data_IF_212009724781
#
_entry.id   IF_212009724781
#
_cell.length_a   1.000
_cell.length_b   1.000
_cell.length_c   1.000
_cell.angle_alpha   90.00
_cell.angle_beta   90.00
_cell.angle_gamma   90.00
#
_symmetry.space_group_name_H-M   'P 1'
#
loop_
_entity.id
_entity.type
_entity.pdbx_description
1 polymer ?
#
# COMPACT_ATOMS: atom_id res chain seq x y z
N UNK A 1 -24.18 16.12 31.90
CA UNK A 1 -23.13 15.35 32.30
C UNK A 1 -22.88 14.58 31.24
N UNK A 2 -21.93 14.35 30.46
CA UNK A 2 -21.98 13.87 28.81
C UNK A 2 -22.42 12.37 28.72
N UNK A 3 -23.37 12.25 28.01
CA UNK A 3 -23.65 11.53 27.23
C UNK A 3 -22.65 11.58 25.95
N UNK A 4 -21.81 10.04 26.53
CA UNK A 4 -21.06 10.15 25.15
C UNK A 4 -21.65 8.68 24.31
N UNK A 5 -21.85 9.67 22.92
CA UNK A 5 -22.28 8.79 22.07
C UNK A 5 -21.20 7.87 21.84
N UNK A 6 -21.58 6.32 22.06
CA UNK A 6 -20.64 5.26 21.51
C UNK A 6 -21.25 5.33 20.07
N UNK A 7 -20.74 6.03 19.22
CA UNK A 7 -21.26 5.70 17.28
C UNK A 7 -20.63 4.32 17.40
N UNK A 8 -21.08 2.92 17.20
CA UNK A 8 -20.95 1.36 16.86
C UNK A 8 -19.91 1.62 16.00
N UNK A 9 -18.82 1.89 16.20
CA UNK A 9 -17.97 1.93 15.02
C UNK A 9 -17.74 0.21 13.71
N UNK A 10 -18.84 -0.23 12.90
CA UNK A 10 -19.33 -1.23 12.15
C UNK A 10 -18.15 -1.57 11.49
N UNK A 11 -17.58 -3.49 12.37
CA UNK A 11 -16.66 -3.89 11.82
C UNK A 11 -17.07 -4.21 10.19
N UNK A 12 -16.26 -4.13 9.23
CA UNK A 12 -16.15 -4.87 8.00
C UNK A 12 -16.27 -6.02 8.07
N UNK A 13 -17.04 -6.94 7.41
CA UNK A 13 -17.04 -8.20 6.94
C UNK A 13 -16.50 -8.54 5.69
N UNK A 14 -15.30 -9.03 5.14
CA UNK A 14 -15.39 -9.56 4.32
C UNK A 14 -14.41 -11.07 4.73
N UNK A 15 -14.83 -11.68 3.43
CA UNK A 15 -14.26 -12.58 3.02
C UNK A 15 -12.71 -12.82 2.58
N UNK A 16 -11.68 -12.55 3.13
CA UNK A 16 -10.34 -12.66 2.54
C UNK A 16 -9.92 -14.12 1.93
N UNK A 17 -10.36 -14.77 1.63
CA UNK A 17 -10.24 -15.86 0.33
C UNK A 17 -10.77 -14.64 -0.72
N UNK A 18 -11.63 -14.50 -0.93
CA UNK A 18 -12.17 -13.64 -2.45
C UNK A 18 -10.79 -12.65 -2.70
N UNK A 19 -9.82 -12.54 -2.06
CA UNK A 19 -8.78 -11.72 -2.65
C UNK A 19 -7.48 -11.94 -2.68
N UNK A 20 -8.04 -13.54 -2.94
CA UNK A 20 -6.57 -14.32 -3.68
C UNK A 20 -6.80 -14.59 -5.41
N UNK A 21 -6.03 -13.97 -6.17
CA UNK A 21 -5.75 -13.74 -7.37
C UNK A 21 -5.05 -15.27 -8.09
N UNK A 22 -5.66 -16.18 -8.72
CA UNK A 22 -5.33 -17.60 -8.71
C UNK A 22 -5.57 -18.02 -10.41
N UNK A 23 -6.31 -17.00 -10.97
CA UNK A 23 -6.52 -17.07 -12.69
C UNK A 23 -6.63 -15.36 -12.94
N UNK A 24 -6.70 -14.94 -14.30
CA UNK A 24 -7.08 -13.57 -15.18
C UNK A 24 -8.49 -13.00 -14.34
N UNK A 25 -9.75 -13.99 -14.13
CA UNK A 25 -10.78 -13.54 -13.96
C UNK A 25 -11.22 -13.52 -12.36
N UNK A 26 -10.06 -13.56 -11.27
CA UNK A 26 -9.61 -13.66 -9.95
C UNK A 26 -9.12 -12.49 -10.05
N UNK A 27 -8.15 -11.68 -10.91
CA UNK A 27 -7.86 -10.80 -11.30
C UNK A 27 -9.04 -9.10 -11.16
N UNK A 28 -9.78 -9.57 -12.25
CA UNK A 28 -10.88 -8.67 -12.15
C UNK A 28 -11.85 -8.30 -11.28
N UNK A 29 -12.27 -9.94 -10.27
CA UNK A 29 -12.74 -10.26 -9.18
C UNK A 29 -12.22 -9.32 -8.05
N UNK A 30 -10.62 -9.28 -7.61
CA UNK A 30 -10.08 -8.63 -7.15
C UNK A 30 -9.68 -7.62 -6.85
N UNK A 31 -9.70 -6.59 -8.20
CA UNK A 31 -9.22 -5.37 -8.68
C UNK A 31 -10.86 -4.78 -7.99
N UNK A 32 -12.17 -5.15 -8.76
CA UNK A 32 -13.08 -4.91 -7.94
C UNK A 32 -13.64 -4.76 -6.90
N UNK A 33 -13.36 -5.65 -6.03
CA UNK A 33 -13.11 -5.92 -4.37
C UNK A 33 -12.28 -4.63 -3.76
N UNK A 34 -11.02 -4.81 -4.44
CA UNK A 34 -10.44 -3.55 -3.83
C UNK A 34 -10.74 -1.94 -4.20
N UNK A 35 -11.36 -1.79 -5.16
CA UNK A 35 -12.19 -0.56 -5.46
C UNK A 35 -13.12 -0.74 -4.60
N UNK A 36 -13.57 -1.26 -3.96
CA UNK A 36 -14.75 -1.00 -3.33
C UNK A 36 -14.50 -1.02 -1.70
N UNK A 37 -13.30 -1.70 -1.67
CA UNK A 37 -12.76 -1.15 -0.03
C UNK A 37 -11.86 0.04 -0.27
N UNK A 38 -11.34 0.90 -1.22
CA UNK A 38 -10.79 1.63 -1.42
C UNK A 38 -12.02 2.97 -1.23
N UNK A 39 -12.97 2.78 -1.97
CA UNK A 39 -14.37 3.61 -1.53
C UNK A 39 -14.74 3.65 -0.31
N UNK A 40 -14.83 2.34 0.15
CA UNK A 40 -14.90 2.64 1.83
C UNK A 40 -13.85 3.50 2.57
N UNK A 41 -13.25 2.96 2.57
CA UNK A 41 -11.85 3.89 3.06
C UNK A 41 -12.00 5.25 2.70
N UNK A 42 -12.27 6.24 1.70
CA UNK A 42 -12.54 7.10 1.37
C UNK A 42 -13.80 7.87 1.88
N UNK A 43 -14.90 7.15 1.92
CA UNK A 43 -15.96 7.45 3.00
C UNK A 43 -15.59 7.88 4.30
N UNK A 44 -15.45 6.26 4.94
CA UNK A 44 -14.73 6.56 6.19
C UNK A 44 -13.67 8.03 6.64
N UNK A 45 -12.93 8.08 6.42
CA UNK A 45 -11.76 9.32 5.87
C UNK A 45 -12.49 10.36 6.04
N UNK A 46 -13.44 10.94 5.15
CA UNK A 46 -14.10 12.10 5.19
C UNK A 46 -15.01 12.21 6.02
N UNK A 47 -15.96 11.28 6.50
CA UNK A 47 -16.46 10.53 8.23
C UNK A 47 -15.75 11.52 9.24
N UNK A 48 -14.35 10.83 9.09
CA UNK A 48 -13.70 11.14 10.39
C UNK A 48 -13.35 12.27 9.81
N UNK A 49 -13.36 13.09 9.26
CA UNK A 49 -13.04 15.09 9.19
C UNK A 49 -11.84 15.39 8.13
N UNK A 50 -11.44 14.25 7.15
CA UNK A 50 -10.65 14.92 6.53
C UNK A 50 -11.78 15.64 5.12
N UNK A 51 -10.71 16.67 4.14
CA UNK A 51 -11.44 17.40 3.21
C UNK A 51 -11.51 16.22 2.39
N UNK A 52 -12.58 16.68 1.45
CA UNK A 52 -12.51 15.76 -0.05
C UNK A 52 -11.37 15.60 -0.96
N UNK A 53 -10.14 16.42 -0.92
CA UNK A 53 -9.11 16.63 -1.63
C UNK A 53 -7.91 15.73 -0.80
N UNK A 54 -8.16 15.90 0.79
CA UNK A 54 -7.08 15.05 1.57
C UNK A 54 -7.38 13.38 1.06
N UNK A 55 -8.84 13.09 1.61
CA UNK A 55 -8.97 11.53 1.38
C UNK A 55 -9.28 11.59 -0.30
N UNK A 56 -9.39 11.95 -0.95
CA UNK A 56 -8.93 11.44 -2.02
C UNK A 56 -7.22 11.31 -2.89
N UNK A 57 -6.10 12.42 -2.11
CA UNK A 57 -4.88 12.25 -2.08
C UNK A 57 -4.79 10.42 -1.73
N UNK A 58 -5.06 10.24 -0.29
CA UNK A 58 -4.47 8.98 0.50
C UNK A 58 -4.97 7.95 -0.16
N UNK A 59 -6.48 7.66 -0.76
CA UNK A 59 -7.50 6.69 -1.25
C UNK A 59 -6.70 6.75 -2.62
N UNK A 60 -6.19 7.44 -3.59
CA UNK A 60 -5.37 7.16 -4.60
C UNK A 60 -4.08 6.67 -4.72
N UNK A 61 -3.73 7.31 -3.38
CA UNK A 61 -1.95 7.02 -3.16
C UNK A 61 -2.31 5.26 -2.59
N UNK A 62 -3.17 5.06 -2.23
CA UNK A 62 -3.48 3.53 -1.70
C UNK A 62 -3.96 2.75 -2.71
N UNK A 63 -4.59 3.34 -3.68
CA UNK A 63 -5.08 2.36 -5.04
C UNK A 63 -3.98 2.19 -5.80
N UNK A 64 -2.75 3.30 -6.13
CA UNK A 64 -1.94 2.57 -6.82
C UNK A 64 -1.30 1.27 -6.36
N UNK A 65 -0.62 1.65 -4.91
CA UNK A 65 0.12 0.43 -4.21
C UNK A 65 -0.62 -0.97 -4.29
N UNK A 66 -1.79 -0.66 -4.13
CA UNK A 66 -3.10 -2.35 -3.99
C UNK A 66 -3.54 -2.72 -5.10
N UNK A 67 -3.86 -1.81 -6.28
CA UNK A 67 -4.21 -2.69 -7.22
C UNK A 67 -3.43 -2.83 -8.34
N UNK A 68 -2.53 -1.69 -8.53
CA UNK A 68 -0.99 -1.78 -9.71
C UNK A 68 -0.33 -2.28 -9.33
N UNK A 69 0.41 -2.67 -8.29
CA UNK A 69 1.59 -3.19 -7.10
C UNK A 69 0.99 -4.56 -6.81
N UNK A 70 0.14 -4.89 -5.74
CA UNK A 70 0.07 -5.88 -4.80
C UNK A 70 -0.74 -7.12 -5.40
N UNK A 71 -2.29 -6.44 -6.28
CA UNK A 71 -2.81 -7.25 -6.99
C UNK A 71 -2.15 -7.97 -8.37
N UNK A 72 -1.76 -6.96 -9.36
CA UNK A 72 -1.77 -7.22 -10.68
C UNK A 72 0.26 -7.14 -10.67
N UNK A 73 1.11 -6.47 -10.12
CA UNK A 73 2.45 -6.54 -10.52
C UNK A 73 3.13 -8.08 -9.39
N UNK A 74 2.31 -8.23 -7.77
CA UNK A 74 2.68 -9.54 -7.55
C UNK A 74 1.39 -10.53 -7.03
N UNK A 75 0.67 -10.41 -8.41
CA UNK A 75 -0.56 -11.85 -7.77
C UNK A 75 -0.45 -11.73 -6.95
N UNK A 76 -0.97 -10.57 -5.73
CA UNK A 76 -1.47 -10.78 -3.99
C UNK A 76 -2.70 -10.84 -4.03
N UNK A 77 -3.04 -10.99 -2.77
CA UNK A 77 -3.77 -10.59 -1.74
C UNK A 77 -3.66 -9.32 -0.77
N UNK A 78 -3.99 -8.55 -0.96
CA UNK A 78 -3.51 -7.38 0.52
C UNK A 78 -3.94 -7.92 1.85
N UNK A 79 -4.37 -9.04 1.77
CA UNK A 79 -4.39 -9.39 3.36
C UNK A 79 -3.28 -10.53 3.51
N UNK A 80 -2.59 -10.70 2.47
CA UNK A 80 -1.24 -11.60 3.11
C UNK A 80 -0.28 -10.98 3.73
N UNK A 81 -0.31 -11.67 4.45
CA UNK A 81 0.99 -10.70 5.85
C UNK A 81 2.20 -10.96 5.84
N UNK A 82 2.93 -10.05 4.60
CA UNK A 82 4.36 -10.31 4.51
C UNK A 82 4.84 -9.14 4.56
N UNK A 83 5.92 -8.99 5.55
CA UNK A 83 6.34 -7.55 5.60
C UNK A 83 7.92 -7.37 4.54
N UNK A 84 8.58 -6.53 4.05
CA UNK A 84 8.59 -5.85 3.34
C UNK A 84 7.76 -5.92 1.71
N UNK A 85 6.76 -5.59 1.16
CA UNK A 85 5.83 -5.27 0.46
C UNK A 85 6.19 -4.09 -0.27
N UNK A 86 6.04 -2.86 0.93
CA UNK A 86 5.71 -1.62 0.80
C UNK A 86 7.32 -0.86 0.35
N UNK A 87 8.64 -1.96 0.76
CA UNK A 87 10.07 -1.77 0.41
C UNK A 87 10.01 -2.24 -1.25
N UNK A 88 9.33 -3.07 -1.83
CA UNK A 88 9.42 -3.73 -3.03
C UNK A 88 8.57 -2.44 -3.58
N UNK A 89 7.61 -2.10 -3.33
CA UNK A 89 7.08 -1.05 -3.99
C UNK A 89 8.03 0.31 -4.02
N UNK A 90 8.36 1.10 -3.29
CA UNK A 90 8.90 2.13 -3.04
C UNK A 90 10.25 2.26 -3.23
N UNK A 91 11.01 0.95 -2.91
CA UNK A 91 12.61 0.87 -3.38
C UNK A 91 12.80 -0.02 -4.38
N UNK A 92 11.94 -0.55 -5.31
CA UNK A 92 12.37 -0.99 -6.41
C UNK A 92 11.60 -0.63 -7.21
N UNK A 93 10.30 -1.56 -7.66
CA UNK A 93 9.35 -0.94 -8.42
C UNK A 93 9.06 0.13 -8.92
N UNK A 94 8.58 0.71 -8.35
CA UNK A 94 8.08 2.38 -8.72
C UNK A 94 9.20 3.40 -9.65
N UNK A 95 10.62 2.79 -8.88
CA UNK A 95 11.75 3.51 -9.71
C UNK A 95 12.31 2.52 -10.66
N UNK A 96 11.73 1.72 -10.66
CA UNK A 96 12.28 1.13 -12.26
C UNK A 96 11.24 1.53 -13.17
N UNK A 97 9.71 1.40 -12.73
CA UNK A 97 8.81 2.07 -14.10
C UNK A 97 8.41 3.30 -14.24
N UNK A 98 9.06 4.20 -12.96
CA UNK A 98 8.77 5.93 -12.84
C UNK A 98 9.93 6.55 -14.16
N UNK A 99 9.65 6.94 -15.12
CA UNK A 99 10.58 8.06 -15.97
C UNK A 99 11.53 8.48 -15.13
N UNK A 100 10.94 9.30 -14.05
CA UNK A 100 12.03 10.21 -13.42
C UNK A 100 11.58 10.11 -11.66
N UNK A 101 11.14 8.95 -10.66
CA UNK A 101 11.34 9.03 -9.69
C UNK A 101 11.49 9.84 -8.36
N UNK A 102 10.48 10.67 -8.04
CA UNK A 102 10.66 11.52 -6.67
C UNK A 102 10.63 10.91 -5.59
N UNK A 103 11.42 11.15 -4.73
CA UNK A 103 11.03 11.28 -2.87
C UNK A 103 9.88 11.94 -2.76
N UNK A 104 9.40 12.84 -3.23
CA UNK A 104 7.98 13.63 -2.78
C UNK A 104 6.95 12.97 -3.57
N UNK A 105 6.88 11.98 -4.14
CA UNK A 105 6.02 11.05 -5.18
C UNK A 105 5.85 9.82 -4.13
N UNK A 106 6.85 9.23 -3.50
CA UNK A 106 7.43 8.13 -2.68
C UNK A 106 6.15 8.60 -1.13
N UNK A 107 6.67 9.80 -0.54
CA UNK A 107 5.86 10.10 0.74
C UNK A 107 4.75 10.68 0.30
N UNK A 108 4.16 10.52 -0.88
CA UNK A 108 2.42 10.89 -0.47
C UNK A 108 2.28 9.17 -0.88
N UNK A 109 2.87 7.94 -1.78
CA UNK A 109 2.25 7.22 -1.19
C UNK A 109 2.16 6.32 -0.18
N UNK A 110 3.45 6.54 0.61
CA UNK A 110 3.55 5.74 2.01
C UNK A 110 2.35 6.48 2.80
N UNK A 111 2.55 7.87 3.01
CA UNK A 111 1.27 8.41 3.64
C UNK A 111 -0.12 7.70 3.49
N UNK A 112 -0.50 7.23 1.78
CA UNK A 112 -1.93 6.32 1.83
C UNK A 112 -1.84 4.68 1.90
N UNK A 113 -0.62 5.04 1.27
CA UNK A 113 -0.47 3.35 2.40
C UNK A 113 -0.61 3.20 3.51
N UNK A 114 -0.15 3.56 4.71
CA UNK A 114 -0.22 3.81 5.99
C UNK A 114 -1.57 4.32 6.67
N UNK A 115 -1.92 5.09 5.71
CA UNK A 115 -3.62 5.03 5.78
C UNK A 115 -4.59 3.95 5.68
N UNK A 116 -4.37 3.39 4.81
CA UNK A 116 -5.47 2.45 4.24
C UNK A 116 -5.17 1.56 5.06
N UNK A 117 -3.73 0.73 5.64
CA UNK A 117 -3.64 -0.40 6.10
C UNK A 117 -4.23 -0.33 7.93
N UNK A 118 -3.90 1.29 8.35
CA UNK A 118 -4.01 1.62 9.71
C UNK A 118 -5.95 1.66 9.58
N UNK A 119 -6.90 1.89 8.54
CA UNK A 119 -7.95 1.46 7.96
C UNK A 119 -8.34 0.01 8.34
N UNK A 120 -7.57 -0.76 7.59
CA UNK A 120 -8.07 -2.42 6.75
C UNK A 120 -7.61 -2.87 8.83
N UNK A 121 -6.89 -2.30 9.89
CA UNK A 121 -6.34 -3.20 10.98
C UNK A 121 -7.28 -2.88 12.11
N UNK A 122 -8.17 -0.78 11.69
CA UNK A 122 -9.36 -0.37 12.64
C UNK A 122 -10.41 -1.52 12.64
N UNK A 123 -11.10 -2.18 10.77
CA UNK A 123 -11.74 -3.46 11.18
C UNK A 123 -11.62 -4.49 11.48
N UNK A 124 -10.58 -5.13 12.17
CA UNK A 124 -9.73 -6.21 12.30
C UNK A 124 -9.73 -7.38 11.04
N UNK A 125 -9.15 -6.91 9.75
CA UNK A 125 -8.53 -7.46 8.47
C UNK A 125 -7.45 -7.76 8.41
N UNK A 126 -6.16 -6.90 9.50
CA UNK A 126 -4.93 -7.73 9.61
C UNK A 126 -4.72 -7.58 10.90
N UNK A 127 -3.69 -8.16 11.54
CA UNK A 127 -3.01 -8.24 12.53
C UNK A 127 -2.01 -6.89 12.97
N UNK A 128 -2.20 -6.30 13.97
CA UNK A 128 -1.70 -5.11 14.36
C UNK A 128 0.29 -5.75 13.78
N UNK A 129 0.41 -7.08 14.60
CA UNK A 129 1.93 -6.85 14.38
C UNK A 129 2.19 -6.82 12.26
N UNK A 130 1.24 -7.01 11.71
CA UNK A 130 1.97 -6.65 10.25
C UNK A 130 1.57 -5.21 10.21
N UNK A 131 0.51 -4.78 10.24
CA UNK A 131 0.59 -3.30 10.68
C UNK A 131 1.58 -2.23 10.88
N UNK A 132 2.44 -2.87 11.89
CA UNK A 132 3.58 -2.11 12.62
C UNK A 132 4.48 -2.16 11.40
N UNK A 133 4.81 -3.56 10.91
CA UNK A 133 6.00 -3.90 9.83
C UNK A 133 5.38 -3.00 8.40
N UNK A 134 4.20 -2.19 8.34
CA UNK A 134 3.90 -1.64 6.82
C UNK A 134 4.33 -0.05 7.32
N UNK A 135 3.79 -0.49 8.85
CA UNK A 135 3.96 1.20 9.40
C UNK A 135 5.83 1.86 9.58
N UNK A 136 6.85 0.52 9.73
CA UNK A 136 8.21 0.68 9.87
C UNK A 136 8.52 0.83 8.44
N UNK A 137 8.36 0.17 7.54
CA UNK A 137 8.60 0.16 6.09
C UNK A 137 8.18 1.47 5.67
N UNK A 138 6.32 2.07 5.71
CA UNK A 138 6.80 3.67 5.46
C UNK A 138 7.45 4.62 6.34
N UNK A 139 8.45 4.19 7.25
CA UNK A 139 8.95 5.28 7.75
C UNK A 139 10.55 5.16 7.28
N UNK A 140 10.87 4.80 6.28
CA UNK A 140 12.03 4.52 6.05
C UNK A 140 12.53 5.21 4.78
N UNK A 141 12.21 6.52 4.79
CA UNK A 141 12.23 8.08 3.97
C UNK A 141 14.31 7.74 3.26
N UNK A 142 14.52 8.35 4.10
CA UNK A 142 15.65 7.98 3.75
C UNK A 142 16.63 6.88 3.24
N UNK A 143 15.97 5.57 2.83
CA UNK A 143 16.35 4.36 2.34
C UNK A 143 15.89 4.48 0.62
N UNK A 144 14.46 5.44 0.76
CA UNK A 144 14.16 5.36 -0.03
C UNK A 144 14.39 6.25 -1.26
N UNK A 145 14.89 7.24 -0.65
CA UNK A 145 16.10 8.40 -1.36
C UNK A 145 16.84 8.01 -2.00
N UNK A 146 18.10 7.24 -0.96
CA UNK A 146 19.53 6.50 -1.31
C UNK A 146 18.76 5.86 -2.27
N UNK A 147 17.89 4.89 -2.42
CA UNK A 147 17.53 4.13 -3.57
C UNK A 147 17.36 4.55 -4.71
N UNK A 148 16.85 5.69 -4.79
CA UNK A 148 16.86 7.05 -6.43
C UNK A 148 18.18 7.19 -6.51
N UNK A 149 18.86 7.72 -5.54
CA UNK A 149 20.22 8.23 -5.90
C UNK A 149 20.91 7.18 -6.36
N UNK A 150 21.17 5.86 -5.89
CA UNK A 150 21.78 5.02 -6.13
C UNK A 150 21.29 3.96 -7.71
N UNK A 151 20.25 4.48 -7.63
CA UNK A 151 19.65 3.95 -8.87
C UNK A 151 20.20 4.66 -10.55
N UNK A 152 20.19 6.07 -9.85
CA UNK A 152 20.70 6.99 -10.70
C UNK A 152 22.12 6.94 -11.34
N UNK A 153 22.96 6.26 -10.37
CA UNK A 153 24.71 6.57 -10.38
C UNK A 153 24.80 5.06 -10.78
N UNK A 154 23.81 4.35 -11.03
CA UNK A 154 24.40 2.76 -11.91
C UNK A 154 25.17 2.90 -13.22
N UNK A 155 26.06 2.38 -13.30
CA UNK A 155 27.20 2.29 -14.44
C UNK A 155 27.40 0.91 -14.64
N UNK A 156 27.72 0.30 -15.99
CA UNK A 156 27.89 -0.75 -16.17
C UNK A 156 26.71 -1.27 -16.17
N UNK A 157 27.66 -2.69 -15.27
CA UNK A 157 26.55 -3.89 -14.83
C UNK A 157 25.64 -3.91 -13.61
N UNK A 158 25.55 -2.91 -13.10
CA UNK A 158 25.50 -2.33 -11.50
C UNK A 158 23.63 -2.83 -11.43
N UNK A 159 22.73 -2.42 -12.08
CA UNK A 159 21.87 -2.78 -12.31
C UNK A 159 21.32 -4.04 -11.18
N UNK A 160 22.03 -5.21 -11.65
CA UNK A 160 21.53 -6.67 -10.84
C UNK A 160 22.14 -6.60 -9.34
N UNK A 161 23.23 -5.37 -8.93
CA UNK A 161 23.95 -5.69 -7.93
C UNK A 161 22.19 -4.90 -6.96
N UNK A 162 22.15 -3.43 -7.81
CA UNK A 162 21.02 -2.83 -7.21
C UNK A 162 19.94 -3.49 -6.99
N UNK A 163 19.33 -4.24 -7.91
CA UNK A 163 17.92 -4.90 -7.92
C UNK A 163 17.91 -6.07 -6.54
N UNK A 164 19.09 -6.92 -6.47
CA UNK A 164 19.39 -7.49 -5.17
C UNK A 164 19.40 -6.98 -4.25
N UNK A 165 19.62 -6.05 -3.62
CA UNK A 165 19.17 -5.62 -2.40
C UNK A 165 17.69 -5.34 -1.86
N UNK A 166 17.04 -4.87 -3.34
CA UNK A 166 15.36 -5.11 -2.73
C UNK A 166 14.64 -5.69 -3.84
N UNK A 167 14.76 -7.06 -4.07
CA UNK A 167 14.44 -8.01 -5.21
C UNK A 167 12.94 -7.78 -5.12
N UNK A 168 12.21 -7.85 -6.13
CA UNK A 168 10.85 -8.35 -6.59
C UNK A 168 10.10 -10.15 -7.35
N UNK A 169 11.88 -10.68 -6.90
CA UNK A 169 11.23 -12.09 -7.29
C UNK A 169 11.27 -12.77 -6.02
N UNK A 170 11.60 -12.47 -5.12
CA UNK A 170 11.52 -13.30 -3.47
C UNK A 170 10.59 -12.80 -3.03
N UNK A 171 9.75 -13.57 -2.59
CA UNK A 171 8.03 -13.65 -2.00
C UNK A 171 7.52 -14.21 -0.98
#
# INVERSE_FOLDING_TARGET
>A
MGERCQEGFELLKVDKREFVPATLDDEVRVDRLCKDLLHRFYNESMDAGLSPEEATALAGAADYFVRDFVVSIKSRSIFDERPGIVRQFAGNWYIVNTIDPLIAEIDRFLAGIKAFYRFLHGHQLISLKFLQAIEAECAERDYYEGRIESFWAITGDGYLAWEKECTLKNA
#
